data_IF_565465573257
#
_entry.id   IF_565465573257
#
_cell.length_a   1.000
_cell.length_b   1.000
_cell.length_c   1.000
_cell.angle_alpha   90.00
_cell.angle_beta   90.00
_cell.angle_gamma   90.00
#
_symmetry.space_group_name_H-M   'P 1'
#
loop_
_entity.id
_entity.type
_entity.pdbx_description
1 polymer ?
#
# COMPACT_ATOMS: atom_id res chain seq x y z
N UNK A 1 27.85 -12.41 -37.38
CA UNK A 1 28.21 -11.69 -36.01
C UNK A 1 27.75 -11.98 -34.83
N UNK A 2 27.89 -13.08 -33.89
CA UNK A 2 27.46 -12.99 -32.78
C UNK A 2 28.08 -12.24 -31.75
N UNK A 3 26.98 -11.98 -30.52
CA UNK A 3 27.52 -11.61 -29.11
C UNK A 3 26.94 -12.01 -28.28
N UNK A 4 27.46 -12.65 -26.96
CA UNK A 4 26.66 -13.31 -26.04
C UNK A 4 26.12 -12.63 -24.64
N UNK A 5 25.22 -12.70 -24.04
CA UNK A 5 24.78 -12.61 -22.84
C UNK A 5 25.57 -13.50 -21.07
N UNK A 6 26.03 -12.53 -20.99
CA UNK A 6 26.68 -13.13 -19.60
C UNK A 6 26.75 -11.89 -18.21
N UNK A 7 26.99 -12.36 -17.28
CA UNK A 7 27.44 -12.20 -15.75
C UNK A 7 26.22 -10.54 -15.39
N UNK A 8 25.16 -11.27 -14.71
CA UNK A 8 24.28 -10.88 -13.25
C UNK A 8 23.83 -12.26 -12.39
N UNK A 9 23.66 -13.14 -12.94
CA UNK A 9 23.41 -14.36 -11.85
C UNK A 9 24.37 -15.17 -11.14
N UNK A 10 25.90 -14.65 -11.19
CA UNK A 10 26.53 -15.66 -10.53
C UNK A 10 27.06 -15.03 -9.04
N UNK A 11 26.82 -13.76 -8.66
CA UNK A 11 26.87 -13.27 -7.30
C UNK A 11 26.20 -13.33 -6.57
N UNK A 12 24.61 -14.03 -7.03
CA UNK A 12 23.70 -14.47 -5.84
C UNK A 12 23.41 -16.37 -5.49
N UNK A 13 24.42 -17.13 -6.37
CA UNK A 13 24.21 -18.07 -6.25
C UNK A 13 25.29 -18.88 -4.80
N UNK A 14 26.26 -17.98 -5.21
CA UNK A 14 27.21 -18.78 -3.98
C UNK A 14 27.13 -18.47 -2.71
N UNK A 15 26.11 -17.25 -2.06
CA UNK A 15 25.82 -17.05 -1.01
C UNK A 15 25.04 -18.01 -0.63
N UNK A 16 23.91 -18.39 -0.84
CA UNK A 16 22.97 -19.48 -0.82
C UNK A 16 23.35 -20.86 -0.46
N UNK A 17 24.90 -21.15 -1.25
CA UNK A 17 25.35 -22.59 -1.17
C UNK A 17 25.89 -22.65 0.17
N UNK A 18 27.01 -21.79 0.45
CA UNK A 18 27.78 -21.45 1.67
C UNK A 18 26.90 -21.67 3.10
N UNK A 19 25.80 -21.09 2.92
CA UNK A 19 25.06 -21.48 4.38
C UNK A 19 24.05 -22.73 4.65
N UNK A 20 24.26 -22.86 3.28
CA UNK A 20 23.10 -24.64 3.31
C UNK A 20 24.59 -25.92 4.20
N UNK A 21 25.95 -25.19 3.67
CA UNK A 21 26.88 -25.82 4.00
C UNK A 21 27.55 -26.45 5.33
N UNK A 22 26.84 -24.87 6.00
CA UNK A 22 26.99 -24.43 7.52
C UNK A 22 26.21 -25.46 8.43
N UNK A 23 24.83 -25.49 8.22
CA UNK A 23 23.91 -25.59 8.66
C UNK A 23 23.85 -27.40 8.47
N UNK A 24 24.37 -27.78 7.43
CA UNK A 24 24.51 -29.45 7.64
C UNK A 24 25.58 -30.26 7.98
N UNK A 25 26.50 -29.25 8.54
CA UNK A 25 27.85 -29.88 9.38
C UNK A 25 27.32 -30.37 11.08
N UNK A 26 26.18 -29.59 11.27
CA UNK A 26 25.87 -29.27 12.61
C UNK A 26 25.19 -30.30 13.06
N UNK A 27 24.32 -30.89 12.21
CA UNK A 27 23.33 -32.28 12.52
C UNK A 27 24.09 -33.09 12.59
N UNK A 28 25.53 -33.74 12.31
CA UNK A 28 25.58 -34.97 12.43
C UNK A 28 27.12 -35.02 13.35
N UNK A 29 27.15 -35.64 14.48
CA UNK A 29 27.68 -35.57 15.45
C UNK A 29 27.27 -35.63 16.76
N UNK A 30 26.87 -37.07 17.08
CA UNK A 30 26.38 -37.44 18.67
C UNK A 30 27.94 -38.12 19.31
N UNK A 31 27.69 -38.19 20.59
CA UNK A 31 27.69 -38.74 21.54
C UNK A 31 29.00 -38.20 22.61
N UNK A 32 29.50 -37.82 23.56
CA UNK A 32 29.98 -37.92 24.72
C UNK A 32 30.20 -36.22 25.58
N UNK A 33 29.73 -36.02 26.71
CA UNK A 33 30.68 -35.15 27.59
C UNK A 33 30.19 -33.87 27.83
N UNK A 34 29.88 -33.49 28.30
CA UNK A 34 29.19 -32.05 29.13
C UNK A 34 28.73 -30.76 28.22
N UNK A 35 27.58 -30.16 28.65
CA UNK A 35 27.48 -28.78 27.93
C UNK A 35 27.99 -27.62 27.64
N UNK A 36 28.86 -27.64 26.72
CA UNK A 36 28.87 -26.32 26.51
C UNK A 36 27.87 -25.17 26.01
N UNK A 37 28.66 -23.75 26.62
CA UNK A 37 27.33 -22.45 26.47
C UNK A 37 26.77 -22.37 25.26
N UNK A 38 27.38 -22.89 24.31
CA UNK A 38 27.18 -22.80 22.61
C UNK A 38 25.53 -24.00 22.38
N UNK A 39 25.81 -24.69 23.01
CA UNK A 39 24.82 -25.57 22.87
C UNK A 39 23.65 -25.35 23.52
N UNK A 40 23.58 -24.59 24.92
CA UNK A 40 22.58 -23.96 25.84
C UNK A 40 22.37 -22.74 24.73
N UNK A 41 22.98 -22.37 24.34
CA UNK A 41 22.24 -20.83 23.38
C UNK A 41 21.49 -21.70 22.41
N UNK A 42 22.01 -22.36 21.72
CA UNK A 42 21.45 -23.17 20.87
C UNK A 42 20.18 -23.55 21.04
N UNK A 43 19.72 -24.24 22.43
CA UNK A 43 18.45 -25.28 23.01
C UNK A 43 17.58 -23.96 22.91
N UNK A 44 18.36 -23.37 23.53
CA UNK A 44 17.50 -21.70 24.02
C UNK A 44 16.62 -20.91 22.37
N UNK A 45 17.87 -20.89 21.86
CA UNK A 45 17.21 -20.37 19.96
C UNK A 45 16.11 -21.50 19.54
N UNK A 46 16.62 -22.83 19.91
CA UNK A 46 15.65 -23.34 19.29
C UNK A 46 14.06 -23.73 19.67
N UNK A 47 14.13 -23.48 21.35
CA UNK A 47 13.12 -23.87 22.15
C UNK A 47 12.11 -22.30 22.07
N UNK A 48 12.78 -20.98 21.91
CA UNK A 48 12.26 -19.66 20.84
C UNK A 48 11.86 -19.87 19.76
N UNK A 49 12.19 -20.57 18.74
CA UNK A 49 11.66 -20.57 17.49
C UNK A 49 10.66 -22.12 17.63
N UNK A 50 10.55 -22.91 19.06
CA UNK A 50 9.30 -23.85 19.15
C UNK A 50 8.50 -23.83 19.07
N UNK A 51 8.37 -22.56 20.60
CA UNK A 51 6.35 -22.01 20.77
C UNK A 51 6.17 -21.20 19.62
N UNK A 52 6.45 -20.75 18.64
CA UNK A 52 5.72 -20.10 17.92
C UNK A 52 4.84 -21.71 16.76
N UNK A 53 4.32 -21.88 17.00
CA UNK A 53 3.77 -23.18 17.10
C UNK A 53 1.97 -22.90 16.64
N UNK A 54 1.90 -21.74 17.02
CA UNK A 54 0.82 -20.83 16.93
C UNK A 54 0.70 -20.11 15.84
N UNK A 55 -0.17 -20.80 14.57
CA UNK A 55 0.26 -20.08 12.92
C UNK A 55 0.18 -18.61 13.33
N UNK A 56 1.11 -17.52 13.22
CA UNK A 56 0.78 -16.49 12.63
C UNK A 56 -0.51 -16.09 11.79
N UNK A 57 -1.05 -16.30 11.71
CA UNK A 57 -2.17 -15.08 10.55
C UNK A 57 -1.52 -14.18 11.30
N UNK A 58 -0.47 -13.76 10.37
CA UNK A 58 -0.12 -12.24 10.64
C UNK A 58 -2.03 -11.75 9.71
N UNK A 59 -2.05 -10.59 11.00
CA UNK A 59 -3.31 -10.03 10.46
C UNK A 59 -3.07 -9.35 8.81
N UNK A 60 -3.25 -10.25 7.76
CA UNK A 60 -3.47 -9.49 6.67
C UNK A 60 -4.55 -8.15 6.55
N UNK A 61 -3.24 -7.36 6.86
CA UNK A 61 -4.41 -5.92 6.75
C UNK A 61 -5.30 -5.83 5.95
N UNK A 62 -6.61 -6.73 6.72
CA UNK A 62 -7.89 -6.30 6.11
C UNK A 62 -8.06 -4.30 5.86
N UNK A 63 -6.94 -4.15 4.82
CA UNK A 63 -7.59 -2.85 4.32
C UNK A 63 -9.44 -2.46 4.22
N UNK A 64 -10.05 -1.64 5.02
CA UNK A 64 -11.01 -1.73 4.70
C UNK A 64 -11.01 -0.94 2.85
N UNK A 65 -12.61 -0.52 2.97
CA UNK A 65 -12.92 0.01 1.38
C UNK A 65 -12.47 1.51 1.63
N UNK A 66 -12.18 2.51 2.65
CA UNK A 66 -11.52 3.78 2.60
C UNK A 66 -10.17 3.20 3.44
N UNK A 67 -9.49 3.67 3.06
CA UNK A 67 -8.03 4.08 3.98
C UNK A 67 -7.81 5.19 3.84
N UNK A 68 -6.67 5.66 4.80
CA UNK A 68 -6.30 6.92 4.86
C UNK A 68 -4.75 6.54 5.25
N UNK A 69 -3.75 7.37 4.08
CA UNK A 69 -2.59 7.39 3.65
C UNK A 69 -1.97 8.13 3.54
N UNK A 70 -0.07 7.92 4.03
CA UNK A 70 0.33 9.39 3.73
C UNK A 70 1.04 9.37 2.70
N UNK A 71 1.30 8.24 1.74
CA UNK A 71 2.17 8.44 0.49
C UNK A 71 1.44 7.83 -0.21
N UNK A 72 1.66 7.77 -1.48
CA UNK A 72 1.62 7.01 -3.13
C UNK A 72 2.21 5.00 -2.46
N UNK A 73 3.15 5.76 -1.89
CA UNK A 73 4.37 4.33 -1.42
C UNK A 73 3.61 3.23 -0.58
N UNK A 74 2.40 3.76 0.36
CA UNK A 74 1.59 3.18 1.10
C UNK A 74 0.21 2.80 0.95
N UNK A 75 0.28 2.88 -0.70
CA UNK A 75 -0.97 2.07 -1.72
C UNK A 75 -0.82 0.82 -2.12
N UNK A 76 -0.76 -0.04 -1.85
CA UNK A 76 -0.52 -1.66 -2.11
C UNK A 76 -0.78 -1.94 -3.52
N UNK A 77 -1.83 -1.20 -4.17
CA UNK A 77 -2.39 -1.69 -5.62
C UNK A 77 -1.12 -1.39 -6.49
N UNK A 78 -1.12 -2.47 -7.57
CA UNK A 78 -0.12 -2.49 -8.93
C UNK A 78 -1.00 -1.51 -9.78
N UNK A 79 -2.51 -1.18 -9.95
CA UNK A 79 -2.90 -0.32 -10.85
C UNK A 79 -4.26 0.27 -9.56
N UNK A 80 -4.46 1.31 -10.53
CA UNK A 80 -5.15 2.41 -9.82
C UNK A 80 -5.90 3.78 -10.71
N UNK A 81 -6.85 4.12 -9.92
CA UNK A 81 -7.27 5.37 -10.62
C UNK A 81 -6.93 6.52 -9.80
N UNK A 82 -5.62 7.13 -10.23
CA UNK A 82 -5.49 8.05 -9.55
C UNK A 82 -6.09 9.71 -9.74
N UNK A 83 -6.66 10.67 -8.73
CA UNK A 83 -6.75 11.82 -8.68
C UNK A 83 -5.84 12.61 -8.19
N UNK A 84 -5.31 13.54 -8.75
CA UNK A 84 -4.00 14.23 -8.24
C UNK A 84 -4.02 15.72 -9.18
N UNK A 85 -3.09 16.36 -8.77
CA UNK A 85 -2.41 17.60 -9.51
C UNK A 85 -1.84 17.30 -10.46
N UNK A 86 -1.99 18.75 -11.42
CA UNK A 86 -0.62 18.20 -12.94
C UNK A 86 0.61 18.83 -12.03
N UNK A 87 1.85 18.06 -12.58
CA UNK A 87 3.01 18.36 -12.54
C UNK A 87 3.84 17.56 -11.55
N UNK A 88 3.32 16.22 -10.74
CA UNK A 88 3.80 15.39 -10.48
C UNK A 88 4.23 13.77 -11.41
N UNK A 89 4.68 13.68 -11.00
CA UNK A 89 5.39 11.91 -11.75
C UNK A 89 4.61 11.13 -11.34
N UNK A 90 3.62 10.17 -12.09
CA UNK A 90 2.37 9.51 -12.07
C UNK A 90 2.84 8.34 -11.77
N UNK A 91 2.55 7.10 -10.74
CA UNK A 91 3.08 5.42 -10.91
C UNK A 91 3.12 4.82 -12.43
N UNK A 92 3.65 4.34 -13.21
CA UNK A 92 3.83 3.96 -14.38
C UNK A 92 2.21 2.41 -14.35
N UNK A 93 1.19 3.47 -15.30
CA UNK A 93 0.21 1.86 -15.45
C UNK A 93 -0.90 2.07 -14.73
N UNK A 94 -0.96 3.30 -14.18
CA UNK A 94 -2.19 3.74 -12.92
C UNK A 94 -2.50 4.79 -13.96
N UNK A 95 -4.07 4.76 -14.29
CA UNK A 95 -5.12 5.55 -15.05
C UNK A 95 -5.11 7.06 -14.65
N UNK A 96 -5.03 8.47 -15.03
CA UNK A 96 -5.26 9.41 -13.91
C UNK A 96 -6.03 10.38 -14.41
N UNK A 97 -6.61 11.12 -13.41
CA UNK A 97 -7.52 12.02 -13.54
C UNK A 97 -7.06 13.45 -13.31
N UNK A 98 -6.97 14.81 -13.49
CA UNK A 98 -6.28 15.26 -13.39
C UNK A 98 -7.03 16.39 -12.73
N UNK A 99 -7.00 17.20 -12.05
CA UNK A 99 -7.50 18.57 -11.59
C UNK A 99 -6.94 19.46 -11.06
N UNK A 100 -7.74 20.88 -11.38
CA UNK A 100 -6.35 21.54 -11.85
C UNK A 100 -7.65 23.22 -12.37
N UNK A 101 -7.31 24.26 -11.81
CA UNK A 101 -7.96 25.79 -12.02
C UNK A 101 -7.31 26.18 -13.54
N UNK A 102 -6.40 25.80 -14.06
CA UNK A 102 -6.19 25.59 -15.97
C UNK A 102 -6.84 24.96 -16.24
N UNK A 103 -7.15 25.97 -17.90
CA UNK A 103 -7.99 25.26 -18.84
C UNK A 103 -7.50 23.83 -19.20
N UNK A 104 -8.82 23.25 -19.35
CA UNK A 104 -8.42 21.84 -19.99
C UNK A 104 -8.45 20.64 -18.57
N UNK A 105 -8.32 20.91 -17.47
CA UNK A 105 -8.49 20.45 -16.82
C UNK A 105 -9.61 19.93 -16.13
N UNK A 106 -10.13 18.87 -15.02
CA UNK A 106 -11.44 18.96 -14.36
C UNK A 106 -10.80 20.16 -13.27
N UNK A 107 -11.67 21.43 -13.18
CA UNK A 107 -11.67 22.26 -11.79
C UNK A 107 -11.94 22.04 -10.30
N UNK A 108 -11.59 22.12 -9.85
CA UNK A 108 -11.14 22.17 -7.92
C UNK A 108 -13.17 22.05 -7.79
N UNK A 109 -13.04 22.62 -8.32
CA UNK A 109 -14.75 23.27 -7.95
C UNK A 109 -15.87 22.18 -8.76
N UNK A 110 -15.79 21.63 -9.61
CA UNK A 110 -16.47 20.56 -10.21
C UNK A 110 -16.85 19.27 -9.58
N UNK A 111 -16.80 19.40 -8.38
CA UNK A 111 -16.67 17.91 -7.81
C UNK A 111 -17.89 16.81 -8.37
N UNK A 112 -19.16 17.31 -8.65
CA UNK A 112 -20.17 16.56 -9.59
C UNK A 112 -19.53 16.09 -11.00
N UNK A 113 -18.53 16.67 -11.58
CA UNK A 113 -18.22 16.34 -12.72
C UNK A 113 -16.98 14.93 -12.67
N UNK A 114 -16.08 15.37 -11.49
CA UNK A 114 -15.05 14.59 -10.83
C UNK A 114 -15.57 13.24 -10.30
N UNK A 115 -16.68 13.01 -9.72
CA UNK A 115 -17.36 12.45 -9.26
C UNK A 115 -17.96 11.22 -10.69
N UNK A 116 -18.87 12.20 -11.72
CA UNK A 116 -19.17 11.41 -12.82
C UNK A 116 -17.75 10.76 -13.81
N UNK A 117 -16.31 11.43 -13.52
CA UNK A 117 -15.07 11.06 -14.64
C UNK A 117 -15.00 9.32 -13.80
N UNK A 118 -14.85 9.35 -12.09
CA UNK A 118 -14.67 8.37 -11.61
C UNK A 118 -15.52 7.53 -11.89
N UNK A 119 -16.66 7.78 -11.53
CA UNK A 119 -17.80 6.61 -11.81
C UNK A 119 -17.78 5.78 -13.32
N UNK A 120 -17.41 6.52 -14.82
CA UNK A 120 -17.57 6.22 -15.91
C UNK A 120 -16.15 5.50 -15.77
N UNK A 121 -15.03 5.77 -15.42
CA UNK A 121 -13.49 4.82 -15.27
C UNK A 121 -13.74 3.66 -14.20
N UNK A 122 -14.56 3.60 -13.29
CA UNK A 122 -14.86 2.47 -12.50
C UNK A 122 -15.97 1.60 -12.85
N UNK A 123 -16.72 1.68 -14.01
CA UNK A 123 -17.84 1.04 -14.78
C UNK A 123 -16.75 0.39 -16.23
N UNK A 124 -15.73 0.73 -16.54
CA UNK A 124 -14.57 0.20 -17.10
C UNK A 124 -13.99 -0.98 -16.52
N UNK A 125 -13.44 -0.67 -15.62
CA UNK A 125 -12.73 -1.46 -14.42
C UNK A 125 -13.61 -1.23 -12.72
N UNK A 126 -14.49 -2.16 -13.09
CA UNK A 126 -15.07 -2.18 -11.51
C UNK A 126 -14.46 -2.63 -10.05
N UNK A 127 -13.18 -3.17 -9.78
CA UNK A 127 -12.52 -3.63 -8.98
C UNK A 127 -11.38 -2.47 -8.83
N UNK A 128 -10.67 -1.72 -9.80
CA UNK A 128 -9.87 -0.44 -10.14
C UNK A 128 -9.88 -0.01 -8.78
N UNK A 129 -9.20 -0.04 -7.76
CA UNK A 129 -8.58 1.06 -6.58
C UNK A 129 -8.95 2.28 -7.18
N UNK A 130 -9.26 3.17 -6.27
CA UNK A 130 -9.28 4.33 -6.81
C UNK A 130 -8.32 5.17 -5.26
N UNK A 131 -7.05 6.13 -5.90
CA UNK A 131 -6.52 7.05 -5.05
C UNK A 131 -6.70 8.70 -5.20
N UNK A 132 -7.40 9.16 -4.07
CA UNK A 132 -7.51 10.87 -3.69
C UNK A 132 -6.19 11.45 -3.17
N UNK A 133 -5.16 11.98 -3.67
CA UNK A 133 -4.02 12.53 -3.37
C UNK A 133 -4.12 13.97 -3.00
N UNK A 134 -5.39 14.43 -4.12
CA UNK A 134 -5.06 16.00 -3.48
C UNK A 134 -6.53 16.66 -2.67
N UNK A 135 -6.79 16.44 -1.43
CA UNK A 135 -7.76 16.12 -0.99
C UNK A 135 -7.76 17.60 -0.09
N UNK A 136 -6.97 18.17 0.17
CA UNK A 136 -6.55 19.43 0.90
C UNK A 136 -7.21 20.44 0.17
N UNK A 137 -6.68 20.19 -1.59
CA UNK A 137 -7.20 21.04 -2.34
C UNK A 137 -8.39 21.43 -2.75
N UNK A 138 -9.01 20.06 -2.78
CA UNK A 138 -10.32 20.19 -3.09
C UNK A 138 -11.49 20.19 -2.14
N UNK A 139 -10.87 19.97 -0.77
CA UNK A 139 -11.58 20.68 0.51
C UNK A 139 -11.41 22.54 0.36
N UNK A 140 -10.05 22.81 0.13
CA UNK A 140 -9.69 24.47 0.36
C UNK A 140 -10.72 25.06 -0.52
N UNK A 141 -11.38 24.59 -2.44
CA UNK A 141 -11.77 25.03 -3.03
C UNK A 141 -13.60 24.90 -3.09
N UNK A 142 -13.72 23.64 -2.22
CA UNK A 142 -14.99 23.43 -1.84
C UNK A 142 -15.86 23.93 -0.66
N UNK A 143 -15.07 24.14 0.65
CA UNK A 143 -15.29 23.76 1.88
C UNK A 143 -15.25 22.20 1.93
N UNK A 144 -14.81 22.30 3.65
CA UNK A 144 -14.54 20.38 4.05
C UNK A 144 -16.24 19.83 3.94
N UNK A 145 -17.33 20.81 4.57
CA UNK A 145 -18.57 19.84 4.29
C UNK A 145 -18.75 19.21 2.87
N UNK A 146 -18.70 20.21 1.53
CA UNK A 146 -18.98 19.65 0.17
C UNK A 146 -18.04 18.57 0.45
N UNK A 147 -17.00 18.69 0.69
CA UNK A 147 -15.90 17.76 0.16
C UNK A 147 -16.27 16.15 0.77
N UNK A 148 -16.40 16.32 2.21
CA UNK A 148 -16.54 15.24 3.08
C UNK A 148 -18.53 14.81 2.83
N UNK A 149 -19.44 15.38 1.94
CA UNK A 149 -20.31 15.22 1.30
C UNK A 149 -19.82 14.15 -0.38
N UNK A 150 -19.11 14.48 -1.05
CA UNK A 150 -18.45 14.02 -1.82
C UNK A 150 -17.40 12.59 -1.55
N UNK A 151 -16.73 12.23 -0.45
CA UNK A 151 -16.42 11.31 0.05
C UNK A 151 -17.19 10.14 0.25
N UNK A 152 -17.99 10.86 1.41
CA UNK A 152 -19.41 9.71 1.79
C UNK A 152 -19.97 9.10 0.34
N UNK A 153 -20.20 9.84 -0.61
CA UNK A 153 -20.61 9.21 -2.02
C UNK A 153 -20.04 8.80 -2.84
N UNK A 154 -18.77 8.72 -3.10
CA UNK A 154 -17.57 8.06 -3.52
C UNK A 154 -17.20 6.82 -2.72
N UNK A 155 -17.53 6.84 -1.77
CA UNK A 155 -17.02 5.58 -0.68
C UNK A 155 -18.17 4.64 -0.66
N UNK A 156 -19.59 5.32 -1.07
CA UNK A 156 -20.47 4.22 -1.00
C UNK A 156 -20.64 3.69 -2.22
N UNK A 157 -20.33 4.17 -3.85
CA UNK A 157 -20.25 3.79 -4.82
C UNK A 157 -19.19 2.57 -4.99
N UNK A 158 -18.00 3.13 -4.31
CA UNK A 158 -16.59 1.84 -3.95
C UNK A 158 -17.19 1.01 -3.39
N UNK A 159 -17.63 1.10 -2.29
CA UNK A 159 -18.20 -0.45 -1.78
C UNK A 159 -19.03 -1.10 -2.17
N UNK A 160 -20.55 -0.58 -2.97
CA UNK A 160 -20.89 -1.67 -4.06
C UNK A 160 -20.56 -2.08 -5.24
N UNK A 161 -18.99 -1.53 -5.97
CA UNK A 161 -18.31 -2.03 -6.78
C UNK A 161 -17.56 -3.08 -6.07
N UNK A 162 -17.43 -3.31 -4.68
CA UNK A 162 -15.92 -4.16 -4.08
C UNK A 162 -14.69 -3.27 -4.30
N UNK A 163 -14.57 -2.19 -4.85
CA UNK A 163 -13.50 -1.44 -5.15
C UNK A 163 -12.53 -1.06 -3.49
N UNK A 164 -11.20 -0.21 -3.88
CA UNK A 164 -10.92 0.08 -3.07
C UNK A 164 -10.59 1.97 -2.53
N UNK A 165 -10.80 2.84 -1.96
CA UNK A 165 -10.20 4.09 -1.71
C UNK A 165 -9.63 4.67 -0.78
N UNK A 166 -8.39 5.10 -1.32
CA UNK A 166 -7.14 5.60 -0.69
C UNK A 166 -7.46 7.46 -0.57
N UNK A 167 -7.28 7.68 0.75
CA UNK A 167 -7.24 9.17 0.70
C UNK A 167 -5.60 9.14 0.92
N UNK A 168 -4.67 9.74 0.69
CA UNK A 168 -3.23 10.16 0.70
C UNK A 168 -3.66 11.63 1.31
N UNK A 169 -3.31 11.39 2.36
CA UNK A 169 -3.10 13.23 2.71
C UNK A 169 -2.18 12.90 4.44
N UNK A 170 -2.02 14.38 4.96
CA UNK A 170 -1.07 14.39 5.96
C UNK A 170 -2.36 14.59 7.29
N UNK A 171 -2.56 14.13 8.50
CA UNK A 171 -3.52 14.99 9.60
C UNK A 171 -3.36 15.86 10.16
N UNK A 172 -1.99 16.77 9.61
CA UNK A 172 -1.34 18.25 9.76
C UNK A 172 -2.06 19.27 9.09
N UNK A 173 -2.52 18.53 8.34
CA UNK A 173 -3.87 19.40 7.33
C UNK A 173 -4.74 20.06 7.29
N UNK A 174 -5.39 19.41 8.66
CA UNK A 174 -6.74 19.39 8.94
C UNK A 174 -6.65 19.82 10.07
N UNK A 175 -7.81 20.40 10.36
CA UNK A 175 -8.12 20.67 12.02
C UNK A 175 -8.40 19.39 12.57
N UNK A 176 -8.24 19.32 13.92
CA UNK A 176 -8.42 18.65 14.64
C UNK A 176 -10.09 17.44 14.92
N UNK A 177 -11.18 18.83 14.22
CA UNK A 177 -12.39 18.16 14.39
C UNK A 177 -12.53 17.25 12.47
N UNK A 178 -12.10 18.00 11.87
CA UNK A 178 -12.27 17.91 10.46
C UNK A 178 -11.13 16.58 10.24
N UNK A 179 -10.36 16.24 10.96
CA UNK A 179 -9.36 15.01 11.03
C UNK A 179 -10.41 13.66 11.56
N UNK A 180 -10.45 14.17 12.89
CA UNK A 180 -11.67 13.03 13.47
C UNK A 180 -13.35 12.99 12.49
N UNK A 181 -13.37 13.76 11.92
CA UNK A 181 -14.91 13.27 11.02
C UNK A 181 -13.98 12.31 9.66
N UNK A 182 -12.91 12.81 9.35
CA UNK A 182 -12.25 12.12 8.00
C UNK A 182 -11.38 10.54 8.54
N UNK A 183 -11.17 10.40 9.76
CA UNK A 183 -10.77 8.82 10.24
C UNK A 183 -12.19 7.95 11.08
N UNK A 184 -13.58 8.94 11.09
CA UNK A 184 -14.74 7.99 11.28
C UNK A 184 -15.35 7.37 9.87
N UNK A 185 -14.57 7.71 8.28
CA UNK A 185 -15.20 7.17 7.28
C UNK A 185 -14.29 6.25 6.67
N UNK A 186 -13.13 6.36 7.57
CA UNK A 186 -12.21 4.88 7.62
C UNK A 186 -12.48 3.76 8.29
N UNK A 187 -12.51 2.47 7.64
CA UNK A 187 -13.08 1.83 7.69
C UNK A 187 -12.29 0.16 8.25
#
# INVERSE_FOLDING_TARGET
MMTSPGIRGLHMHLHNHLQKRYLYSLTVGSYGGSMTPVKAILSMLAQAQFETSGSPSSPTPHFGYFNIVGSREAVPERDALLITRPGERDPPGWDVILVSTVPGFIGPRELPKLLHEILERLRENPNKAVVLECPEYLAVYNGFESFLKFLHTLRDYILMSGGRLYLITDPASWDERQFALLKRIEG
#
